data_IF_292880427363
#
_entry.id   IF_292880427363
#
_cell.length_a   1.000
_cell.length_b   1.000
_cell.length_c   1.000
_cell.angle_alpha   90.00
_cell.angle_beta   90.00
_cell.angle_gamma   90.00
#
_symmetry.space_group_name_H-M   'P 1'
#
loop_
_entity.id
_entity.type
_entity.pdbx_description
1 polymer ?
#
# COMPACT_ATOMS: atom_id res chain seq x y z
N UNK A 1 -0.76 -3.05 7.32
CA UNK A 1 0.09 -3.33 5.97
C UNK A 1 0.63 -2.10 5.19
N UNK A 2 1.99 -1.71 5.84
CA UNK A 2 2.13 -0.34 6.01
C UNK A 2 3.77 0.07 5.39
N UNK A 3 4.56 -1.06 6.25
CA UNK A 3 5.91 -0.68 5.59
C UNK A 3 6.44 -1.80 4.49
N UNK A 4 6.00 -3.21 5.38
CA UNK A 4 6.66 -4.08 4.07
C UNK A 4 6.15 -4.07 2.67
N UNK A 5 5.13 -3.56 2.71
CA UNK A 5 4.22 -3.34 1.14
C UNK A 5 5.33 -2.55 0.35
N UNK A 6 5.69 -1.34 0.55
CA UNK A 6 6.39 -0.79 -0.22
C UNK A 6 7.50 -0.80 -0.83
N UNK A 7 8.28 -1.82 0.52
CA UNK A 7 9.37 -2.25 0.09
C UNK A 7 9.28 -4.03 -0.62
N UNK A 8 8.46 -4.60 -0.41
CA UNK A 8 7.72 -5.65 -1.56
C UNK A 8 7.32 -5.39 -2.99
N UNK A 9 6.56 -3.76 -3.02
CA UNK A 9 6.60 -3.53 -3.73
C UNK A 9 7.92 -3.00 -4.56
N UNK A 10 8.64 -2.27 -4.45
CA UNK A 10 9.98 -1.79 -5.19
C UNK A 10 10.73 -3.49 -5.08
N UNK A 11 10.68 -3.65 -4.29
CA UNK A 11 11.54 -5.46 -5.06
C UNK A 11 10.96 -6.00 -6.12
N UNK A 12 9.66 -6.08 -6.13
CA UNK A 12 8.87 -6.70 -7.69
C UNK A 12 9.42 -5.78 -8.65
N UNK A 13 9.07 -4.59 -8.36
CA UNK A 13 9.68 -3.36 -9.53
C UNK A 13 11.35 -3.67 -10.15
N UNK A 14 11.82 -4.00 -8.88
CA UNK A 14 13.79 -3.81 -8.95
C UNK A 14 13.97 -5.30 -9.98
N UNK A 15 13.32 -6.21 -9.43
CA UNK A 15 13.18 -7.68 -10.08
C UNK A 15 12.72 -8.12 -11.72
N UNK A 16 11.62 -7.27 -11.95
CA UNK A 16 11.03 -6.93 -13.14
C UNK A 16 9.72 -7.44 -13.43
N UNK A 17 8.82 -7.81 -11.97
CA UNK A 17 7.58 -8.20 -11.86
C UNK A 17 6.74 -6.70 -11.69
N UNK A 18 6.33 -6.09 -12.76
CA UNK A 18 6.44 -5.04 -12.85
C UNK A 18 4.73 -4.96 -12.59
N UNK A 19 4.19 -6.28 -13.20
CA UNK A 19 2.41 -6.85 -13.48
C UNK A 19 2.22 -6.92 -11.91
N UNK A 20 3.04 -7.90 -11.43
CA UNK A 20 2.83 -8.11 -9.85
C UNK A 20 3.08 -7.07 -8.67
N UNK A 21 3.87 -6.26 -9.31
CA UNK A 21 3.91 -4.46 -8.35
C UNK A 21 2.67 -3.86 -8.45
N UNK A 22 2.10 -3.79 -9.52
CA UNK A 22 1.11 -2.81 -9.84
C UNK A 22 -0.11 -3.07 -9.39
N UNK A 23 -0.39 -4.47 -9.62
CA UNK A 23 -1.61 -5.28 -8.24
C UNK A 23 -1.14 -5.24 -7.08
N UNK A 24 -0.25 -5.71 -6.71
CA UNK A 24 -0.01 -5.62 -5.04
C UNK A 24 -0.38 -4.30 -4.42
N UNK A 25 0.15 -2.48 -5.16
CA UNK A 25 -0.19 -1.50 -5.23
C UNK A 25 -1.58 -0.86 -4.98
N UNK A 26 -2.44 -1.68 -6.54
CA UNK A 26 -3.60 -0.92 -6.60
C UNK A 26 -4.44 -1.95 -5.47
N UNK A 27 -4.67 -2.76 -5.32
CA UNK A 27 -5.17 -3.80 -4.36
C UNK A 27 -4.70 -3.06 -2.60
N UNK A 28 -3.27 -2.57 -2.25
CA UNK A 28 -3.19 -1.66 -1.24
C UNK A 28 -3.93 -0.37 -1.30
N UNK A 29 -3.82 0.18 -2.13
CA UNK A 29 -4.73 1.82 -2.37
C UNK A 29 -6.24 1.37 -2.27
N UNK A 30 -6.74 0.39 -2.88
CA UNK A 30 -8.10 -0.31 -2.65
C UNK A 30 -8.82 -0.29 -1.48
N UNK A 31 -7.76 -1.24 -0.60
CA UNK A 31 -8.06 -1.33 1.08
C UNK A 31 -7.80 -0.12 1.87
N UNK A 32 -7.35 0.38 1.49
CA UNK A 32 -6.65 1.85 2.28
C UNK A 32 -8.27 3.17 2.09
N UNK A 33 -8.54 3.12 0.43
CA UNK A 33 -9.49 3.85 0.45
C UNK A 33 -10.78 4.12 0.77
N UNK A 34 -11.03 2.39 1.43
CA UNK A 34 -12.18 2.00 1.80
C UNK A 34 -12.58 2.41 3.46
N UNK A 35 -11.81 3.28 3.92
CA UNK A 35 -11.41 3.27 5.76
C UNK A 35 -11.53 5.06 5.60
N UNK A 36 -12.07 5.29 6.71
CA UNK A 36 -11.95 6.90 7.16
C UNK A 36 -10.34 7.71 6.96
N UNK A 37 -9.89 6.96 7.57
CA UNK A 37 -8.01 7.69 8.02
C UNK A 37 -6.82 6.16 7.62
N UNK A 38 -5.92 6.90 6.94
CA UNK A 38 -4.53 6.19 6.98
C UNK A 38 -4.22 5.14 8.49
N UNK A 39 -5.15 4.20 8.57
CA UNK A 39 -4.19 3.45 9.74
C UNK A 39 -2.99 3.01 9.72
N UNK A 40 -2.27 2.95 10.62
CA UNK A 40 -0.81 1.85 11.04
C UNK A 40 -1.06 0.72 10.41
N UNK A 41 -2.02 -0.11 10.60
CA UNK A 41 -2.33 -1.37 9.46
C UNK A 41 -3.38 -2.16 9.06
N UNK A 42 -3.35 -3.07 8.37
CA UNK A 42 -4.39 -3.63 8.24
C UNK A 42 -4.76 -5.31 8.15
N UNK A 43 -5.56 -5.79 8.64
CA UNK A 43 -5.82 -7.38 8.67
C UNK A 43 -5.81 -8.36 7.17
N UNK A 44 -4.83 -8.86 6.78
CA UNK A 44 -4.07 -8.97 6.07
C UNK A 44 -5.31 -10.18 4.98
N UNK A 45 -6.60 -10.66 5.61
CA UNK A 45 -7.30 -11.61 5.75
C UNK A 45 -8.78 -10.47 5.14
N UNK A 46 -9.11 -9.57 6.17
CA UNK A 46 -10.51 -9.08 5.77
C UNK A 46 -10.24 -7.35 4.96
N UNK A 47 -9.36 -7.02 5.43
CA UNK A 47 -8.66 -5.38 4.82
C UNK A 47 -9.30 -4.88 6.11
N UNK A 48 -9.64 -4.99 7.42
CA UNK A 48 -10.14 -3.86 8.44
C UNK A 48 -8.83 -3.62 9.09
N UNK A 49 -9.04 -2.09 9.13
CA UNK A 49 -8.11 -1.25 10.01
C UNK A 49 -7.66 -1.82 11.26
N UNK A 50 -6.25 -2.15 11.12
CA UNK A 50 -5.89 -2.42 12.54
C UNK A 50 -4.85 -1.24 13.47
N UNK A 51 -4.57 -1.03 14.54
CA UNK A 51 -3.38 0.20 14.52
C UNK A 51 -3.69 1.32 14.70
N UNK A 52 -2.99 2.29 15.16
CA UNK A 52 -2.96 3.60 15.31
C UNK A 52 -3.52 4.22 13.98
N UNK A 53 -5.11 4.97 14.29
CA UNK A 53 -5.73 5.70 12.81
C UNK A 53 -4.26 6.96 12.96
N UNK A 54 -4.92 7.68 11.69
CA UNK A 54 -3.47 9.03 11.06
C UNK A 54 -1.80 8.15 11.28
N UNK A 55 -1.69 7.10 11.09
CA UNK A 55 -0.29 7.26 10.90
C UNK A 55 0.62 7.24 10.28
N UNK A 56 1.82 7.96 10.46
CA UNK A 56 2.54 8.91 9.38
C UNK A 56 3.46 8.18 8.69
N UNK A 57 3.69 7.07 8.84
CA UNK A 57 4.29 6.16 7.86
C UNK A 57 3.66 5.33 7.05
N UNK A 58 1.96 5.25 7.20
CA UNK A 58 0.63 5.04 5.83
C UNK A 58 0.94 6.24 4.61
N UNK A 59 1.19 7.38 5.08
CA UNK A 59 1.30 8.27 3.93
C UNK A 59 2.59 7.93 2.96
N UNK A 60 3.50 7.02 2.80
CA UNK A 60 4.43 6.61 2.05
C UNK A 60 3.68 5.63 1.20
N UNK A 61 2.90 5.59 1.10
CA UNK A 61 2.21 5.06 0.14
C UNK A 61 1.26 5.82 -0.74
N UNK A 62 1.97 7.11 -0.76
CA UNK A 62 1.40 7.84 -1.62
C UNK A 62 2.69 7.95 -2.97
N UNK A 63 3.59 7.17 -2.77
CA UNK A 63 4.68 7.12 -3.32
C UNK A 63 4.27 5.91 -4.52
N UNK A 64 3.66 4.81 -4.19
CA UNK A 64 3.21 4.08 -5.15
C UNK A 64 1.51 4.68 -5.64
N UNK A 65 1.20 5.16 -5.39
CA UNK A 65 -0.34 6.47 -5.88
C UNK A 65 1.02 6.90 -7.43
N UNK A 66 1.91 7.82 -6.93
CA UNK A 66 1.99 8.89 -7.74
C UNK A 66 2.87 7.74 -9.07
N UNK A 67 3.76 6.53 -8.38
CA UNK A 67 4.08 5.85 -9.61
C UNK A 67 3.05 5.37 -10.38
N UNK A 68 2.16 4.56 -9.75
CA UNK A 68 0.80 4.34 -10.81
C UNK A 68 0.17 5.04 -12.19
N UNK A 69 -0.03 6.26 -11.13
CA UNK A 69 -0.62 7.28 -12.12
C UNK A 69 -0.54 8.31 -12.59
N UNK A 70 1.03 8.48 -12.36
CA UNK A 70 2.17 9.35 -13.16
C UNK A 70 2.88 8.60 -14.26
N UNK A 71 3.12 7.32 -14.46
CA UNK A 71 3.34 7.03 -15.79
C UNK A 71 2.35 6.80 -17.09
#
# INVERSE_FOLDING_TARGET
MDKCTLVRYNGLKRYGFIEEAKQLGERVLNIMSSGPTCNENYNSLTGEPLGAPDFSWSTLMITILIDIYSA
#
